data_IF_632623537675
#
_entry.id   IF_632623537675
#
_cell.length_a   1.000
_cell.length_b   1.000
_cell.length_c   1.000
_cell.angle_alpha   90.00
_cell.angle_beta   90.00
_cell.angle_gamma   90.00
#
_symmetry.space_group_name_H-M   'P 1'
#
loop_
_entity.id
_entity.type
_entity.pdbx_description
1 polymer ?
#
# COMPACT_ATOMS: atom_id res chain seq x y z
N UNK A 1 33.99 13.41 -9.08
CA UNK A 1 33.31 13.37 -10.01
C UNK A 1 31.82 13.58 -8.87
N UNK A 2 31.71 15.36 -9.32
CA UNK A 2 29.93 15.48 -8.57
C UNK A 2 29.16 14.78 -9.04
N UNK A 3 28.73 13.80 -7.86
CA UNK A 3 27.54 13.25 -8.51
C UNK A 3 26.43 13.67 -8.26
N UNK A 4 25.65 13.83 -9.73
CA UNK A 4 24.15 14.16 -10.59
C UNK A 4 23.23 13.89 -9.63
N UNK A 5 22.84 14.80 -8.35
CA UNK A 5 21.80 14.77 -7.35
C UNK A 5 20.39 14.43 -8.10
N UNK A 6 20.21 13.12 -8.32
CA UNK A 6 18.71 12.62 -8.99
C UNK A 6 17.85 13.23 -8.30
N UNK A 7 16.91 14.16 -9.59
CA UNK A 7 15.63 15.10 -9.02
C UNK A 7 14.62 14.16 -10.07
N UNK A 8 13.21 14.33 -9.56
CA UNK A 8 12.58 14.57 -9.96
C UNK A 8 12.30 15.78 -11.31
N UNK A 9 11.46 15.05 -12.50
CA UNK A 9 11.44 15.51 -13.78
C UNK A 9 10.29 16.73 -13.62
N UNK A 10 9.45 16.64 -13.00
CA UNK A 10 8.30 17.88 -12.49
C UNK A 10 7.56 17.46 -11.01
N UNK A 11 6.52 18.72 -11.24
CA UNK A 11 5.39 18.20 -9.96
C UNK A 11 4.82 16.90 -10.02
N UNK A 12 4.44 16.41 -11.40
CA UNK A 12 3.32 15.41 -11.98
C UNK A 12 4.28 14.27 -11.66
N UNK A 13 5.49 14.00 -12.16
CA UNK A 13 6.48 12.52 -11.43
C UNK A 13 6.44 12.93 -10.30
N UNK A 14 6.68 13.87 -9.23
CA UNK A 14 6.98 13.35 -8.25
C UNK A 14 5.54 13.59 -7.52
N UNK A 15 4.57 13.52 -7.57
CA UNK A 15 3.28 13.15 -7.10
C UNK A 15 2.62 11.76 -7.75
N UNK A 16 3.29 11.73 -8.81
CA UNK A 16 2.77 9.81 -9.26
C UNK A 16 3.78 8.88 -8.86
N UNK A 17 5.19 9.11 -8.52
CA UNK A 17 6.12 8.62 -7.24
C UNK A 17 5.54 8.54 -5.81
N UNK A 18 4.98 9.59 -5.43
CA UNK A 18 4.97 9.29 -4.88
C UNK A 18 3.69 8.56 -4.11
N UNK A 19 2.68 9.19 -5.02
CA UNK A 19 1.23 8.33 -4.80
C UNK A 19 1.33 6.70 -5.08
N UNK A 20 2.51 6.20 -5.94
CA UNK A 20 3.00 4.66 -6.53
C UNK A 20 3.82 4.39 -5.05
N UNK A 21 4.53 5.18 -4.15
CA UNK A 21 5.20 4.76 -2.74
C UNK A 21 3.62 4.87 -2.02
N UNK A 22 2.83 5.04 -1.86
CA UNK A 22 1.46 5.27 -1.07
C UNK A 22 0.43 4.02 -1.35
N UNK A 23 0.41 3.97 -2.35
CA UNK A 23 -0.57 2.65 -3.19
C UNK A 23 -0.11 1.37 -3.13
N UNK A 24 -0.42 0.49 -2.33
CA UNK A 24 0.07 -0.93 -2.22
C UNK A 24 -0.63 -1.84 -2.17
N UNK A 25 -0.04 -3.08 -2.00
CA UNK A 25 -0.73 -4.15 -1.28
C UNK A 25 -2.12 -3.98 -0.30
N UNK A 26 -1.43 -3.75 0.50
CA UNK A 26 -2.46 -2.84 1.83
C UNK A 26 -3.37 -2.22 1.95
N UNK A 27 -3.46 -1.40 0.77
CA UNK A 27 -4.87 -0.97 0.01
C UNK A 27 -5.61 -1.08 -0.25
N UNK A 28 -5.23 -2.49 -1.38
CA UNK A 28 -6.04 -3.15 -1.92
C UNK A 28 -6.44 -4.18 -1.10
N UNK A 29 -5.98 -4.85 -0.25
CA UNK A 29 -6.02 -5.79 0.30
C UNK A 29 -6.45 -5.48 1.68
N UNK A 30 -5.87 -5.00 2.60
CA UNK A 30 -5.71 -5.09 3.47
C UNK A 30 -6.88 -3.66 4.32
N UNK A 31 -7.23 -2.48 3.60
CA UNK A 31 -7.74 -1.61 3.91
C UNK A 31 -9.72 -2.30 4.29
N UNK A 32 -9.59 -2.81 2.87
CA UNK A 32 -11.15 -3.30 2.43
C UNK A 32 -11.44 -4.51 4.09
N UNK A 33 -10.58 -4.90 4.26
CA UNK A 33 -10.44 -6.41 5.07
C UNK A 33 -11.03 -5.29 6.70
N UNK A 34 -9.97 -4.13 6.89
CA UNK A 34 -10.17 -3.52 8.40
C UNK A 34 -11.01 -2.80 7.97
N UNK A 35 -11.96 -2.43 6.83
CA UNK A 35 -13.45 -1.58 7.04
C UNK A 35 -14.51 -2.67 7.18
N UNK A 36 -14.38 -3.64 6.52
CA UNK A 36 -15.43 -4.71 6.72
C UNK A 36 -15.58 -5.50 8.52
N UNK A 37 -14.66 -5.29 9.06
CA UNK A 37 -14.17 -5.67 10.51
C UNK A 37 -14.83 -4.79 11.21
N UNK A 38 -14.41 -3.75 11.05
CA UNK A 38 -14.17 -2.41 11.66
C UNK A 38 -15.60 -1.79 12.05
N UNK A 39 -16.62 -2.60 11.23
CA UNK A 39 -17.79 -1.50 11.39
C UNK A 39 -18.32 -0.59 10.26
N UNK A 40 -17.38 -1.20 8.98
CA UNK A 40 -17.58 -0.39 7.44
C UNK A 40 -17.64 1.23 8.10
N UNK A 41 -18.77 2.02 7.34
CA UNK A 41 -18.08 3.34 7.23
C UNK A 41 -17.80 4.01 8.71
N UNK A 42 -17.96 3.13 9.69
CA UNK A 42 -17.64 3.61 11.10
C UNK A 42 -15.83 3.91 10.81
N UNK A 43 -15.32 3.14 10.32
CA UNK A 43 -13.77 2.97 10.30
C UNK A 43 -13.44 3.58 9.36
N UNK A 44 -14.37 4.10 8.22
CA UNK A 44 -13.86 5.02 7.01
C UNK A 44 -14.03 6.26 7.42
N UNK A 45 -14.43 6.30 8.39
CA UNK A 45 -14.93 7.88 9.05
C UNK A 45 -14.23 7.99 9.88
N UNK A 46 -13.49 7.19 10.52
CA UNK A 46 -12.28 7.61 11.38
C UNK A 46 -11.07 7.37 10.50
N UNK A 47 -11.06 6.62 9.59
CA UNK A 47 -9.76 7.05 8.71
C UNK A 47 -9.62 7.96 7.91
N UNK A 48 -10.94 8.67 7.23
CA UNK A 48 -11.01 9.80 6.95
C UNK A 48 -10.25 11.13 7.41
N UNK A 49 -10.70 11.23 8.89
CA UNK A 49 -10.44 12.32 10.32
C UNK A 49 -8.95 11.88 10.60
N UNK A 50 -8.37 10.51 10.23
CA UNK A 50 -7.43 10.69 10.55
C UNK A 50 -6.66 11.29 9.52
N UNK A 51 -6.41 10.74 8.06
CA UNK A 51 -5.94 11.53 6.87
C UNK A 51 -5.78 12.86 6.64
N UNK A 52 -6.98 13.57 7.40
CA UNK A 52 -7.33 15.24 7.02
C UNK A 52 -6.25 15.96 8.10
N UNK A 53 -6.17 15.08 9.06
CA UNK A 53 -5.00 15.48 10.62
C UNK A 53 -4.20 15.53 10.23
N UNK A 54 -3.88 13.99 10.98
CA UNK A 54 -2.64 13.77 11.16
C UNK A 54 -1.63 12.89 9.82
N UNK A 55 -2.58 12.43 8.90
CA UNK A 55 -2.01 11.72 7.57
C UNK A 55 -1.30 13.59 6.85
N UNK A 56 -2.35 14.29 6.51
CA UNK A 56 -1.74 15.38 5.83
C UNK A 56 -0.32 16.15 6.72
N UNK A 57 -0.49 16.33 7.99
CA UNK A 57 0.13 16.84 8.68
C UNK A 57 1.75 16.22 8.83
N UNK A 58 1.66 15.34 8.84
CA UNK A 58 2.87 14.09 8.64
C UNK A 58 3.43 14.43 7.68
N UNK A 59 2.86 13.98 6.36
CA UNK A 59 3.25 13.78 4.96
C UNK A 59 3.60 15.55 4.82
N UNK A 60 3.18 16.53 4.95
CA UNK A 60 3.75 17.90 4.66
C UNK A 60 4.83 17.87 5.70
N UNK A 61 5.11 17.67 6.76
CA UNK A 61 6.17 17.72 7.52
C UNK A 61 7.12 16.81 7.16
N UNK A 62 7.10 15.72 6.73
CA UNK A 62 8.51 14.85 6.05
C UNK A 62 8.78 15.51 4.75
N UNK A 63 7.59 15.99 3.79
CA UNK A 63 7.87 16.86 2.82
C UNK A 63 9.02 17.92 2.77
N UNK A 64 8.48 18.59 3.72
CA UNK A 64 9.16 19.94 4.50
C UNK A 64 10.72 19.71 4.62
N UNK A 65 10.79 18.57 5.72
CA UNK A 65 12.36 18.33 6.17
C UNK A 65 13.14 17.76 4.79
N UNK A 66 12.72 17.04 3.82
CA UNK A 66 13.35 16.25 2.75
C UNK A 66 13.66 17.71 1.67
N UNK A 67 12.70 19.03 1.42
CA UNK A 67 13.29 20.05 0.77
C UNK A 67 14.22 21.13 1.57
N UNK A 68 14.34 21.24 2.95
CA UNK A 68 14.97 21.95 3.79
C UNK A 68 16.71 21.34 3.53
N UNK A 69 16.55 20.08 4.12
CA UNK A 69 17.62 19.41 4.30
C UNK A 69 18.69 19.02 2.65
N UNK A 70 17.70 18.83 1.95
CA UNK A 70 18.22 18.38 0.25
C UNK A 70 19.08 16.83 0.79
N UNK A 71 18.53 16.06 1.46
CA UNK A 71 19.37 15.14 2.11
C UNK A 71 18.58 13.91 2.53
N UNK A 72 19.31 12.70 2.58
CA UNK A 72 18.12 11.35 2.38
C UNK A 72 18.00 11.11 3.88
N UNK A 73 16.69 10.21 4.17
CA UNK A 73 16.13 10.06 5.34
C UNK A 73 17.24 10.02 6.24
N UNK A 74 18.42 9.23 6.35
CA UNK A 74 19.56 8.93 7.29
C UNK A 74 20.02 10.08 7.91
N UNK A 75 20.23 11.00 7.25
CA UNK A 75 20.88 12.23 7.26
C UNK A 75 20.32 13.50 7.39
N UNK A 76 18.92 13.69 7.30
CA UNK A 76 18.32 14.70 6.99
C UNK A 76 17.80 15.15 8.48
N UNK A 77 17.46 14.09 9.50
CA UNK A 77 17.67 14.75 10.80
C UNK A 77 18.50 15.45 11.59
N UNK A 78 19.75 14.95 11.41
CA UNK A 78 21.03 15.37 11.80
C UNK A 78 21.60 16.08 11.47
N UNK A 79 21.12 16.89 10.09
CA UNK A 79 21.33 17.99 9.77
C UNK A 79 20.45 18.88 9.98
N UNK A 80 18.85 18.60 10.53
CA UNK A 80 18.33 19.75 11.67
C UNK A 80 18.95 19.72 12.90
N UNK A 81 19.22 18.57 13.45
CA UNK A 81 19.83 19.05 14.57
C UNK A 81 20.35 17.76 15.14
N UNK A 82 21.43 17.68 15.80
CA UNK A 82 22.69 16.10 15.96
C UNK A 82 22.04 15.48 16.91
N UNK A 83 21.07 15.67 17.71
CA UNK A 83 20.12 14.75 18.77
C UNK A 83 18.81 14.19 18.29
N UNK A 84 19.09 14.42 17.14
CA UNK A 84 17.73 13.88 16.46
C UNK A 84 18.46 12.99 15.24
N UNK A 85 19.84 12.55 15.01
CA UNK A 85 20.04 11.55 14.41
C UNK A 85 19.35 10.20 14.45
N UNK A 86 19.11 9.75 15.74
CA UNK A 86 18.80 8.38 16.09
C UNK A 86 17.11 8.04 14.90
N UNK A 87 16.62 9.56 14.79
CA UNK A 87 15.27 9.08 14.04
C UNK A 87 15.58 8.89 12.72
N UNK A 88 16.89 9.42 12.14
CA UNK A 88 17.04 8.97 10.49
C UNK A 88 17.50 7.64 10.51
N UNK A 89 18.16 7.09 11.70
CA UNK A 89 18.12 5.36 11.71
C UNK A 89 16.63 4.28 11.92
N UNK A 90 15.45 5.34 12.83
CA UNK A 90 14.31 4.82 12.28
C UNK A 90 13.75 4.90 11.56
N UNK A 91 13.69 5.76 10.65
CA UNK A 91 13.16 6.11 9.76
C UNK A 91 13.89 5.20 8.57
N UNK A 92 15.39 4.71 8.26
CA UNK A 92 15.79 3.86 7.49
C UNK A 92 15.31 2.32 8.04
N UNK A 93 14.98 1.57 9.07
CA UNK A 93 14.69 0.70 9.94
C UNK A 93 13.73 0.04 9.50
N UNK A 94 12.45 1.54 9.27
CA UNK A 94 10.88 0.66 9.16
C UNK A 94 11.13 0.01 7.12
N UNK A 95 11.07 1.02 6.39
CA UNK A 95 11.53 0.25 5.15
C UNK A 95 12.09 -1.04 4.95
N UNK A 96 13.45 -0.79 5.39
CA UNK A 96 14.30 -2.39 5.66
C UNK A 96 13.15 -3.51 6.35
N UNK A 97 12.60 -3.22 7.65
CA UNK A 97 11.80 -4.42 7.92
C UNK A 97 10.48 -4.58 7.20
N UNK A 98 9.99 -3.81 6.30
CA UNK A 98 8.74 -3.87 5.36
C UNK A 98 9.62 -4.59 4.10
N UNK A 99 10.61 -4.22 3.65
CA UNK A 99 10.98 -5.44 2.51
C UNK A 99 11.27 -6.60 2.35
N UNK A 100 11.26 -7.28 3.97
CA UNK A 100 11.72 -8.16 4.09
C UNK A 100 10.46 -9.07 3.87
N UNK A 101 9.16 -8.82 4.04
CA UNK A 101 8.09 -9.45 4.09
C UNK A 101 6.93 -9.06 2.62
N UNK A 102 7.49 -7.97 2.02
CA UNK A 102 6.97 -7.38 0.71
C UNK A 102 7.23 -7.95 -0.18
N UNK A 103 8.70 -8.53 0.04
CA UNK A 103 9.46 -9.35 -1.61
C UNK A 103 8.29 -10.76 -1.76
N UNK A 104 8.33 -11.45 -0.66
CA UNK A 104 7.45 -12.60 -0.53
C UNK A 104 6.26 -12.41 -0.95
N UNK A 105 5.53 -11.29 -0.35
CA UNK A 105 3.97 -10.88 -0.80
C UNK A 105 4.16 -10.51 -2.62
N UNK A 106 5.42 -9.70 -2.90
CA UNK A 106 5.34 -9.46 -4.43
C UNK A 106 5.82 -10.81 -5.28
N UNK A 107 5.88 -11.93 -4.43
CA UNK A 107 6.48 -13.42 -5.34
C UNK A 107 5.24 -13.51 -5.52
N UNK A 108 4.60 -14.08 -4.36
CA UNK A 108 3.13 -14.40 -4.47
C UNK A 108 1.79 -14.07 -5.59
N UNK A 109 2.18 -12.78 -5.24
CA UNK A 109 1.31 -11.60 -6.36
C UNK A 109 1.53 -12.20 -8.19
N UNK A 110 3.11 -12.38 -8.24
CA UNK A 110 3.90 -12.68 -9.38
C UNK A 110 3.35 -14.16 -9.56
N UNK A 111 3.34 -14.96 -9.05
CA UNK A 111 3.14 -16.15 -8.88
C UNK A 111 1.55 -16.26 -9.50
N UNK A 112 0.37 -16.03 -9.23
CA UNK A 112 -0.80 -15.43 -9.63
C UNK A 112 -0.98 -14.69 -10.53
N UNK A 113 0.05 -13.60 -11.10
CA UNK A 113 -0.35 -13.51 -12.43
C UNK A 113 0.27 -14.20 -13.46
N UNK A 114 1.33 -14.81 -12.96
CA UNK A 114 1.59 -16.10 -14.26
C UNK A 114 0.83 -17.14 -14.29
N UNK A 115 0.05 -17.58 -13.50
CA UNK A 115 -0.99 -18.79 -13.38
C UNK A 115 -2.43 -18.11 -14.66
N UNK A 116 -2.86 -16.40 -14.17
CA UNK A 116 -4.02 -16.29 -15.04
C UNK A 116 -3.38 -15.83 -16.97
N UNK A 117 -2.10 -15.56 -16.59
CA UNK A 117 -2.07 -15.39 -17.98
C UNK A 117 -1.65 -16.38 -19.09
N UNK A 118 -1.12 -18.00 -18.38
CA UNK A 118 -0.89 -18.61 -18.82
C UNK A 118 -1.81 -19.98 -18.77
N UNK A 119 -2.69 -19.86 -17.86
CA UNK A 119 -3.78 -21.34 -17.48
C UNK A 119 -5.16 -20.35 -17.34
N UNK A 120 -5.65 -19.41 -17.72
CA UNK A 120 -6.77 -18.72 -17.48
C UNK A 120 -6.95 -18.43 -16.02
N UNK A 121 -6.50 -18.82 -15.08
CA UNK A 121 -6.63 -18.45 -13.63
C UNK A 121 -7.44 -19.74 -12.93
N UNK A 122 -7.79 -21.14 -13.69
CA UNK A 122 -8.91 -21.99 -13.14
C UNK A 122 -8.29 -22.56 -11.66
N UNK A 123 -6.91 -22.79 -11.92
CA UNK A 123 -6.39 -23.96 -11.17
C UNK A 123 -6.27 -22.50 -9.72
N UNK A 124 -6.09 -21.25 -9.86
CA UNK A 124 -5.62 -19.93 -8.64
C UNK A 124 -7.09 -20.09 -7.92
N UNK A 125 -8.39 -20.28 -8.38
CA UNK A 125 -9.54 -20.00 -7.69
C UNK A 125 -9.92 -21.47 -7.00
N UNK A 126 -8.97 -22.62 -6.87
CA UNK A 126 -8.85 -24.07 -5.92
C UNK A 126 -8.71 -23.11 -4.56
N UNK A 127 -9.61 -24.17 -3.70
CA UNK A 127 -9.22 -23.51 -2.25
C UNK A 127 -7.88 -23.60 -1.55
N UNK A 128 -7.02 -25.27 -2.12
CA UNK A 128 -6.12 -25.17 -1.58
C UNK A 128 -4.88 -25.04 -2.42
N UNK A 129 -4.97 -24.06 -3.94
CA UNK A 129 -3.77 -23.62 -4.54
C UNK A 129 -2.84 -22.53 -3.65
N UNK A 130 -3.35 -21.59 -2.84
CA UNK A 130 -2.89 -20.54 -1.95
C UNK A 130 -2.03 -21.34 -0.94
N UNK A 131 -2.46 -22.35 -0.20
CA UNK A 131 -2.01 -23.33 0.79
C UNK A 131 -0.44 -24.19 -0.11
N UNK A 132 -1.15 -24.84 -0.91
CA UNK A 132 -0.35 -25.72 -1.33
C UNK A 132 0.98 -25.02 -2.04
N UNK A 133 0.56 -23.61 -2.47
CA UNK A 133 2.08 -22.77 -3.09
C UNK A 133 2.59 -22.22 -2.04
N UNK A 134 2.04 -22.10 -1.39
CA UNK A 134 3.41 -21.23 -0.17
C UNK A 134 4.18 -22.09 0.82
N UNK A 135 3.78 -23.78 1.08
CA UNK A 135 3.78 -24.99 1.84
C UNK A 135 5.01 -25.38 0.50
N UNK A 136 5.18 -25.29 -0.70
CA UNK A 136 5.80 -25.84 -1.27
C UNK A 136 7.75 -24.99 -1.20
N UNK A 137 8.32 -26.00 -1.32
CA UNK A 137 9.50 -25.83 -0.87
C UNK A 137 10.79 -24.46 -1.94
N UNK A 138 10.54 -25.03 -3.01
CA UNK A 138 10.86 -24.08 -4.30
C UNK A 138 10.41 -23.04 -4.76
N UNK A 139 9.30 -23.32 -5.00
CA UNK A 139 8.02 -22.19 -5.94
C UNK A 139 8.21 -21.14 -5.42
N UNK A 140 7.80 -20.66 -3.58
CA UNK A 140 7.78 -19.08 -3.05
C UNK A 140 9.13 -18.37 -3.38
N UNK A 141 10.39 -19.21 -3.33
CA UNK A 141 11.77 -18.55 -3.30
C UNK A 141 11.86 -18.00 -4.53
N UNK A 142 11.71 -18.78 -5.66
CA UNK A 142 12.24 -18.59 -6.95
C UNK A 142 11.01 -17.42 -8.08
N UNK A 143 10.09 -16.62 -7.17
CA UNK A 143 8.80 -15.97 -7.57
C UNK A 143 9.32 -14.86 -6.96
N UNK A 144 9.92 -15.08 -5.21
CA UNK A 144 10.48 -13.86 -4.62
C UNK A 144 11.56 -13.13 -5.43
N UNK A 145 12.89 -14.37 -5.84
CA UNK A 145 14.17 -13.55 -6.22
C UNK A 145 13.71 -13.31 -7.68
N UNK A 146 12.53 -13.71 -8.34
CA UNK A 146 11.88 -12.61 -9.76
C UNK A 146 11.68 -11.29 -9.48
N UNK A 147 11.12 -11.25 -8.41
CA UNK A 147 10.12 -10.08 -8.07
C UNK A 147 11.19 -8.98 -7.17
N UNK A 148 12.67 -9.60 -6.70
CA UNK A 148 13.47 -8.65 -6.41
C UNK A 148 14.62 -8.31 -7.08
N UNK A 149 14.44 -9.26 -8.25
CA UNK A 149 15.63 -8.72 -9.40
C UNK A 149 14.97 -7.96 -10.22
N UNK A 150 13.23 -7.84 -10.45
CA UNK A 150 12.89 -6.90 -10.53
C UNK A 150 12.53 -5.13 -10.40
N UNK A 151 12.65 -5.61 -9.18
CA UNK A 151 12.58 -4.39 -8.46
C UNK A 151 14.32 -3.46 -8.60
N UNK A 152 14.87 -4.54 -8.06
CA UNK A 152 16.63 -4.26 -8.03
C UNK A 152 16.94 -3.51 -9.69
N UNK A 153 16.09 -4.39 -10.24
CA UNK A 153 16.56 -3.35 -12.24
C UNK A 153 16.10 -2.05 -12.20
N UNK A 154 14.56 -1.48 -11.73
CA UNK A 154 13.81 -0.49 -11.41
C UNK A 154 15.02 0.53 -10.91
N UNK A 155 15.07 0.20 -9.26
CA UNK A 155 16.04 0.87 -8.85
C UNK A 155 17.28 1.58 -9.27
N UNK A 156 17.80 0.24 -10.14
CA UNK A 156 19.12 0.23 -10.35
C UNK A 156 18.78 2.09 -11.26
N UNK A 157 18.04 1.18 -11.84
CA UNK A 157 17.92 2.56 -13.27
C UNK A 157 17.79 4.07 -12.70
N UNK A 158 17.51 4.16 -11.23
CA UNK A 158 17.42 5.17 -10.35
C UNK A 158 16.41 6.60 -10.51
N UNK A 159 15.59 7.29 -9.93
CA UNK A 159 14.84 7.90 -9.86
C UNK A 159 14.35 8.32 -11.01
N UNK A 160 14.29 8.85 -11.81
CA UNK A 160 13.93 9.85 -12.88
C UNK A 160 13.52 8.83 -14.09
N UNK A 161 14.96 8.00 -14.39
CA UNK A 161 14.67 7.12 -15.36
C UNK A 161 13.66 5.27 -14.74
N UNK A 162 14.01 5.00 -13.44
CA UNK A 162 13.41 4.26 -13.15
C UNK A 162 12.19 4.36 -12.49
N UNK A 163 12.20 5.01 -11.45
CA UNK A 163 10.80 4.64 -9.93
C UNK A 163 10.17 5.76 -10.96
N UNK A 164 10.21 6.76 -11.39
CA UNK A 164 9.38 7.89 -11.73
C UNK A 164 8.45 7.63 -13.12
N UNK A 165 9.95 7.01 -14.37
CA UNK A 165 9.04 6.52 -15.51
C UNK A 165 7.89 5.48 -15.28
N UNK A 166 8.61 4.49 -14.28
CA UNK A 166 7.49 3.33 -14.07
C UNK A 166 6.21 3.69 -13.22
N UNK A 167 6.17 4.69 -12.14
CA UNK A 167 5.06 5.14 -11.58
C UNK A 167 4.20 5.95 -12.51
N UNK A 168 4.62 6.56 -13.40
CA UNK A 168 3.86 7.54 -14.60
C UNK A 168 3.56 6.65 -15.55
N UNK A 169 3.58 5.32 -15.81
CA UNK A 169 2.68 3.99 -16.63
C UNK A 169 1.99 3.05 -15.29
N UNK A 170 2.31 2.75 -14.56
CA UNK A 170 1.83 1.82 -13.83
C UNK A 170 0.43 2.22 -12.91
N UNK A 171 0.77 3.86 -12.47
CA UNK A 171 -0.47 4.46 -11.29
C UNK A 171 -1.82 4.85 -12.02
N UNK A 172 -1.42 5.45 -13.51
CA UNK A 172 -2.58 5.67 -13.94
C UNK A 172 -3.17 4.34 -14.60
N UNK A 173 -2.48 3.25 -14.88
CA UNK A 173 -3.09 2.01 -15.34
C UNK A 173 -3.36 1.93 -14.33
N UNK A 174 -3.23 1.41 -12.94
CA UNK A 174 -3.62 0.97 -11.51
C UNK A 174 -5.08 1.25 -11.36
N UNK A 175 -5.06 3.03 -11.41
CA UNK A 175 -6.41 3.49 -11.16
C UNK A 175 -7.71 2.95 -12.11
N UNK A 176 -7.34 2.92 -13.30
CA UNK A 176 -8.23 2.74 -14.45
C UNK A 176 -8.74 1.28 -13.96
N UNK A 177 -8.09 0.82 -13.50
CA UNK A 177 -8.22 -0.80 -13.30
C UNK A 177 -9.18 -0.70 -11.81
N UNK A 178 -8.74 -0.27 -11.41
CA UNK A 178 -9.68 -0.12 -9.66
C UNK A 178 -11.04 0.89 -10.10
N UNK A 179 -10.96 1.67 -10.52
CA UNK A 179 -12.47 2.31 -10.96
C UNK A 179 -13.07 1.06 -12.00
N UNK A 180 -12.60 0.08 -12.61
CA UNK A 180 -13.33 -0.35 -13.80
C UNK A 180 -14.03 -1.51 -12.65
N UNK A 181 -12.67 -2.39 -11.97
CA UNK A 181 -13.45 -3.26 -11.01
C UNK A 181 -14.25 -2.82 -9.82
N UNK A 182 -14.20 -1.62 -9.43
CA UNK A 182 -15.23 -0.74 -8.82
C UNK A 182 -16.75 -0.67 -9.31
N UNK A 183 -16.99 -0.37 -10.89
CA UNK A 183 -17.79 -0.54 -11.47
C UNK A 183 -18.31 -1.70 -11.47
N UNK A 184 -17.78 -2.24 -11.91
CA UNK A 184 -18.01 -3.59 -12.29
C UNK A 184 -18.67 -4.38 -11.23
N UNK A 185 -18.02 -4.52 -9.92
CA UNK A 185 -18.46 -5.22 -8.97
C UNK A 185 -19.81 -4.81 -8.36
N UNK A 186 -19.88 -3.51 -8.65
CA UNK A 186 -21.66 -2.67 -8.33
C UNK A 186 -22.47 -3.33 -9.55
N UNK A 187 -22.34 -3.97 -10.26
CA UNK A 187 -23.32 -4.77 -10.85
C UNK A 187 -23.17 -6.50 -10.58
N UNK A 188 -22.59 -6.62 -9.77
CA UNK A 188 -22.22 -7.91 -9.25
C UNK A 188 -23.71 -8.47 -8.02
N UNK A 189 -24.28 -9.07 -8.10
CA UNK A 189 -25.27 -10.16 -6.81
C UNK A 189 -24.67 -11.26 -6.97
N UNK A 190 -25.14 -11.90 -5.78
CA UNK A 190 -24.41 -13.50 -5.17
C UNK A 190 -25.77 -13.60 -4.10
N UNK A 191 -25.87 -14.99 -4.17
CA UNK A 191 -26.94 -15.50 -3.46
C UNK A 191 -26.18 -16.37 -2.70
N UNK A 192 -26.19 -15.56 -1.14
CA UNK A 192 -25.72 -16.44 -0.01
C UNK A 192 -26.00 -17.55 0.35
N UNK A 193 -25.44 -18.85 0.83
CA UNK A 193 -25.88 -19.89 1.68
C UNK A 193 -27.42 -19.84 2.38
N UNK A 194 -27.43 -18.90 2.71
CA UNK A 194 -28.88 -18.37 3.77
C UNK A 194 -29.77 -17.92 2.78
N UNK A 195 -29.71 -18.36 1.52
CA UNK A 195 -31.17 -17.66 0.35
C UNK A 195 -31.22 -16.70 -0.02
N UNK A 196 -30.16 -15.36 0.72
CA UNK A 196 -30.47 -13.80 0.74
C UNK A 196 -29.73 -13.01 -0.67
N UNK A 197 -30.51 -12.99 -1.44
CA UNK A 197 -29.70 -12.06 -2.56
C UNK A 197 -28.85 -10.66 -2.26
N UNK A 198 -27.66 -11.05 -2.02
CA UNK A 198 -26.86 -9.65 -2.01
C UNK A 198 -26.14 -9.06 -3.18
N UNK A 199 -26.37 -7.61 -2.94
CA UNK A 199 -25.66 -6.71 -4.11
C UNK A 199 -24.48 -6.13 -3.97
N UNK A 200 -23.61 -5.43 -5.05
CA UNK A 200 -23.04 -4.68 -4.80
C UNK A 200 -23.34 -3.61 -4.41
N UNK A 201 -24.30 -3.01 -4.35
CA UNK A 201 -24.86 -1.58 -4.13
C UNK A 201 -25.25 -1.99 -2.72
N UNK A 202 -25.28 -3.10 -2.21
CA UNK A 202 -26.01 -3.47 -0.40
C UNK A 202 -24.24 -3.79 -0.15
N UNK A 203 -22.95 -4.20 -0.45
CA UNK A 203 -21.97 -3.89 -0.05
C UNK A 203 -21.52 -2.31 -0.09
N UNK A 204 -21.51 -1.56 -0.71
CA UNK A 204 -21.12 0.02 -0.78
C UNK A 204 -21.67 0.48 0.76
N UNK A 205 -23.09 -0.07 0.62
CA UNK A 205 -23.83 0.64 1.49
C UNK A 205 -22.94 0.51 3.02
N UNK A 206 -22.69 -0.61 3.05
CA UNK A 206 -22.14 -1.23 3.88
C UNK A 206 -20.51 -0.28 4.56
N UNK A 207 -19.65 -0.24 3.02
CA UNK A 207 -18.92 1.05 3.50
C UNK A 207 -18.98 2.16 3.72
N UNK A 208 -20.01 3.19 3.16
CA UNK A 208 -20.89 4.69 3.34
C UNK A 208 -21.37 4.40 4.93
N UNK A 209 -22.22 3.64 4.92
CA UNK A 209 -23.05 3.75 6.62
C UNK A 209 -22.25 3.39 7.53
N UNK A 210 -21.92 4.54 8.75
CA UNK A 210 -21.62 4.40 9.65
C UNK A 210 -22.00 3.32 10.57
N UNK A 211 -21.95 2.38 11.24
CA UNK A 211 -22.59 1.33 12.21
C UNK A 211 -21.77 1.91 13.24
N UNK A 212 -22.78 1.95 14.40
CA UNK A 212 -22.60 2.30 15.63
C UNK A 212 -22.93 1.56 16.64
N UNK A 213 -23.51 0.49 16.21
CA UNK A 213 -23.85 -0.40 16.99
C UNK A 213 -23.17 -1.09 18.09
N UNK A 214 -23.38 -1.86 19.36
CA UNK A 214 -22.73 -2.05 20.01
C UNK A 214 -20.79 -1.62 20.18
N UNK A 215 -20.97 0.08 19.72
CA UNK A 215 -19.59 0.42 20.02
C UNK A 215 -19.79 0.86 21.22
N UNK A 216 -18.37 0.31 22.09
CA UNK A 216 -17.96 0.88 23.40
C UNK A 216 -16.47 1.07 23.61
N UNK A 217 -15.97 1.98 24.49
CA UNK A 217 -14.71 2.67 24.40
C UNK A 217 -13.32 1.67 24.44
N UNK A 218 -13.94 0.82 24.20
CA UNK A 218 -12.59 -0.51 24.00
C UNK A 218 -12.75 -0.66 22.69
N UNK A 219 -13.90 -0.75 21.96
CA UNK A 219 -13.83 -1.05 20.78
C UNK A 219 -13.27 0.13 19.27
N UNK A 220 -13.89 1.44 20.36
CA UNK A 220 -13.63 2.85 19.44
C UNK A 220 -12.01 2.99 19.63
N UNK A 221 -10.92 2.17 20.86
CA UNK A 221 -9.62 2.37 20.83
C UNK A 221 -8.76 1.13 19.68
N UNK A 222 -9.87 0.13 19.72
CA UNK A 222 -9.15 -0.63 18.73
C UNK A 222 -9.44 -0.55 17.28
N UNK A 223 -10.48 0.19 16.63
CA UNK A 223 -10.71 0.61 15.32
C UNK A 223 -9.90 1.84 15.24
N UNK A 224 -9.89 2.73 15.74
CA UNK A 224 -8.63 3.99 16.11
C UNK A 224 -7.84 3.77 15.70
N UNK A 225 -6.74 2.19 17.08
CA UNK A 225 -5.32 1.48 16.32
C UNK A 225 -5.21 1.03 14.92
N UNK A 226 -6.56 0.39 14.66
CA UNK A 226 -6.29 -0.39 13.34
C UNK A 226 -6.27 0.68 12.26
N UNK A 227 -7.39 1.87 12.14
CA UNK A 227 -7.25 3.09 11.00
C UNK A 227 -6.03 3.79 11.31
N UNK A 228 -5.46 4.03 12.21
CA UNK A 228 -4.08 4.61 12.52
C UNK A 228 -2.76 3.74 11.90
N UNK A 229 -2.92 2.41 12.02
CA UNK A 229 -1.69 1.84 11.85
C UNK A 229 -2.06 1.58 10.05
N UNK A 230 -3.17 1.96 9.54
CA UNK A 230 -3.57 1.20 7.99
C UNK A 230 -2.93 2.74 7.51
N UNK A 231 -3.35 4.14 8.43
CA UNK A 231 -2.85 5.48 7.44
C UNK A 231 -1.29 5.42 7.25
N UNK A 232 -0.92 5.26 8.60
CA UNK A 232 1.00 4.68 8.48
C UNK A 232 1.52 3.94 7.36
N UNK A 233 1.01 3.08 7.20
CA UNK A 233 1.44 2.27 5.83
C UNK A 233 1.12 2.65 4.49
N UNK A 234 0.01 3.49 4.54
CA UNK A 234 -1.10 3.57 3.14
C UNK A 234 -0.34 4.95 2.87
N UNK A 235 -0.29 6.03 3.46
CA UNK A 235 0.63 7.47 3.09
C UNK A 235 2.34 7.17 3.26
N UNK A 236 3.09 5.79 3.35
CA UNK A 236 4.64 5.49 3.77
C UNK A 236 4.92 6.84 4.79
N UNK A 237 4.46 7.09 5.56
CA UNK A 237 4.77 8.54 6.79
C UNK A 237 6.03 7.44 7.31
N UNK A 238 6.97 8.78 7.47
CA UNK A 238 8.92 8.27 7.94
C UNK A 238 8.91 6.69 7.72
N UNK A 239 9.01 6.52 6.25
CA UNK A 239 9.54 5.98 5.32
C UNK A 239 10.39 6.01 4.54
N UNK A 240 11.17 7.57 4.69
CA UNK A 240 11.97 8.18 3.64
C UNK A 240 11.51 9.25 2.40
N UNK A 241 10.18 9.20 2.26
CA UNK A 241 9.59 9.87 0.92
C UNK A 241 10.31 11.10 1.08
N UNK A 242 11.22 11.69 1.51
CA UNK A 242 12.04 13.24 1.38
C UNK A 242 12.35 13.59 0.14
#
# INVERSE_FOLDING_TARGET
>A
MKSKKSKFSGSIGFVLAAAGSAVGVGNIWRFPYLCAKDGGGLFLLIYLILVLTFGFTLLTTDVAIGRKTKQNALNAYATLHEKWRFLGYLTFLVPTLIMTYYSVIGGWILKYLSVYVVSNGHEAAQDNYFTSFITSKVSPIVFMLVFLAFTAWIVYRGVEHGIEKFSKIIMPGLTLLIIFIAIFSLTLSHEGSDGTVRTGLQGLAIYLRPDFTGLTFKRFLEILLDAMSQLFFSLSVSMGIM
#
